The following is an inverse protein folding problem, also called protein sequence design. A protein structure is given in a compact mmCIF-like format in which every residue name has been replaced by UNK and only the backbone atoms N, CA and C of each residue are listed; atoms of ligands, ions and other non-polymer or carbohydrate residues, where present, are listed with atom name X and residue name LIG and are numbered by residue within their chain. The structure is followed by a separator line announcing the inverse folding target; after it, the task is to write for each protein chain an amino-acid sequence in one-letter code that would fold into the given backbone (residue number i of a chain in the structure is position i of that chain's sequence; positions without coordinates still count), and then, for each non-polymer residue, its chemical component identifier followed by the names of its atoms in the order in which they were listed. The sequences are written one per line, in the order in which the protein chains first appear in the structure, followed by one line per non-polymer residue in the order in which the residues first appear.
data_IF_455007640716
#
_entry.id   IF_455007640716
#
_cell.length_a   1.000
_cell.length_b   1.000
_cell.length_c   1.000
_cell.angle_alpha   90.00
_cell.angle_beta   90.00
_cell.angle_gamma   90.00
#
_symmetry.space_group_name_H-M   'P 1'
#
loop_
_entity.id
_entity.type
_entity.pdbx_description
1 polymer ?
#
# COMPACT_ATOMS: atom_id res chain seq x y z
N UNK A 1 -6.87 4.16 15.90
CA UNK A 1 -6.05 4.42 14.29
C UNK A 1 -4.33 3.61 14.57
N UNK A 2 -4.48 3.28 13.72
CA UNK A 2 -3.09 3.05 13.37
C UNK A 2 -1.75 4.10 12.78
N UNK A 3 -0.40 4.21 13.66
CA UNK A 3 0.45 4.91 12.79
C UNK A 3 1.63 3.67 12.10
N UNK A 4 1.43 4.53 10.76
CA UNK A 4 2.30 3.87 10.04
C UNK A 4 3.88 4.15 9.67
N UNK A 5 4.56 3.71 10.21
CA UNK A 5 6.57 4.66 9.54
C UNK A 5 6.42 4.02 8.30
N UNK A 6 7.59 4.23 7.51
CA UNK A 6 8.80 4.01 6.28
C UNK A 6 9.22 3.12 6.36
N UNK A 7 9.11 2.29 5.17
CA UNK A 7 10.55 1.20 5.62
C UNK A 7 11.70 2.06 5.55
N UNK A 8 12.85 1.21 5.91
CA UNK A 8 13.83 1.53 6.35
C UNK A 8 15.42 1.15 5.85
N UNK A 9 14.86 -0.06 5.55
CA UNK A 9 15.57 -0.52 4.10
C UNK A 9 15.04 -1.54 3.53
N UNK A 10 15.77 -1.51 2.28
CA UNK A 10 15.77 -2.58 0.90
C UNK A 10 14.97 -4.13 0.95
N UNK A 11 15.89 -4.26 2.24
CA UNK A 11 15.48 -6.19 2.47
C UNK A 11 13.90 -6.66 2.84
N UNK A 12 13.50 -5.72 3.81
CA UNK A 12 11.85 -5.44 4.02
C UNK A 12 10.95 -5.43 3.09
N UNK A 13 11.20 -5.11 1.60
CA UNK A 13 10.61 -5.21 0.77
C UNK A 13 10.77 -6.57 -0.17
N UNK A 14 11.65 -7.11 -0.28
CA UNK A 14 12.77 -8.47 -0.76
C UNK A 14 11.63 -9.64 -0.43
N UNK A 15 11.11 -9.24 0.97
CA UNK A 15 10.34 -10.57 1.63
C UNK A 15 8.92 -10.47 1.49
N UNK A 16 8.27 -8.98 1.37
CA UNK A 16 6.83 -8.72 1.57
C UNK A 16 6.90 -8.97 -0.04
N UNK A 17 7.48 -8.96 -0.90
CA UNK A 17 7.02 -8.95 -2.36
C UNK A 17 6.45 -10.47 -2.84
N UNK A 18 6.39 -11.19 -1.64
CA UNK A 18 5.89 -12.59 -2.14
C UNK A 18 4.73 -12.97 -2.71
N UNK A 19 4.04 -13.66 -3.86
CA UNK A 19 2.96 -13.61 -4.32
C UNK A 19 1.67 -13.86 -3.44
N UNK A 20 2.15 -14.81 -2.53
CA UNK A 20 0.99 -14.99 -1.47
C UNK A 20 0.87 -13.89 -0.52
N UNK A 21 1.17 -12.79 -0.48
CA UNK A 21 1.36 -11.22 0.18
C UNK A 21 0.43 -10.32 -0.97
N UNK A 22 -0.02 -10.82 -2.34
CA UNK A 22 -0.06 -10.02 -2.81
C UNK A 22 -1.31 -10.17 -3.64
N UNK A 23 -2.30 -9.03 -3.76
CA UNK A 23 -3.62 -8.55 -4.29
C UNK A 23 -3.88 -7.69 -5.24
N UNK A 24 -4.22 -8.31 -6.66
CA UNK A 24 -3.57 -6.88 -7.68
C UNK A 24 -5.16 -6.95 -8.54
N UNK A 25 -5.65 -5.77 -8.27
CA UNK A 25 -6.67 -5.51 -9.07
C UNK A 25 -6.53 -3.74 -9.27
N UNK A 26 -7.03 -3.63 -10.58
CA UNK A 26 -7.34 -2.30 -11.49
C UNK A 26 -5.71 -1.61 -11.17
N UNK A 27 -4.95 -2.53 -11.94
CA UNK A 27 -3.37 -1.35 -11.65
C UNK A 27 -2.78 -1.47 -10.48
N UNK A 28 -3.35 -1.51 -9.33
CA UNK A 28 -2.89 -1.77 -7.95
C UNK A 28 -2.41 -3.10 -7.64
N UNK A 29 -1.12 -3.00 -7.09
CA UNK A 29 -0.28 -4.32 -6.30
C UNK A 29 -0.62 -3.75 -5.13
N UNK A 30 -1.11 -4.96 -4.17
CA UNK A 30 -0.78 -4.37 -2.51
C UNK A 30 -0.37 -5.61 -1.53
N UNK A 31 0.74 -5.08 -1.09
CA UNK A 31 1.49 -6.91 -0.56
C UNK A 31 1.46 -6.07 0.81
N UNK A 32 0.61 -7.79 1.54
CA UNK A 32 0.84 -7.27 3.42
C UNK A 32 0.89 -8.55 3.79
N UNK A 33 1.79 -7.66 4.75
CA UNK A 33 2.28 -9.22 5.77
C UNK A 33 2.19 -9.12 7.18
N UNK A 34 2.24 -9.44 8.08
CA UNK A 34 2.24 -9.75 9.20
C UNK A 34 3.74 -8.99 9.73
N UNK A 35 3.93 -8.27 10.55
CA UNK A 35 4.90 -7.72 11.07
C UNK A 35 5.67 -8.50 12.34
N UNK A 36 6.43 -8.39 12.68
CA UNK A 36 7.08 -8.98 13.87
C UNK A 36 7.98 -7.62 14.63
N UNK A 37 7.62 -6.19 14.27
CA UNK A 37 7.98 -4.97 14.97
C UNK A 37 6.40 -4.26 15.31
N UNK A 38 6.99 -3.05 16.57
CA UNK A 38 5.99 -3.01 17.67
C UNK A 38 5.26 -1.89 16.49
N UNK A 39 5.64 -1.14 15.38
CA UNK A 39 4.55 -0.63 14.46
C UNK A 39 4.75 -1.11 13.11
N UNK A 40 3.64 -0.37 12.64
CA UNK A 40 3.12 -0.69 10.73
C UNK A 40 4.16 0.13 10.16
N UNK A 41 4.48 -0.67 9.00
CA UNK A 41 5.00 0.23 8.22
C UNK A 41 4.71 0.27 6.68
N UNK A 42 4.42 1.55 6.25
CA UNK A 42 4.06 1.43 4.68
C UNK A 42 4.81 2.16 4.07
N UNK A 43 5.12 1.44 2.49
CA UNK A 43 5.37 1.90 1.92
C UNK A 43 4.77 2.21 0.29
N UNK A 44 5.07 3.16 -0.57
CA UNK A 44 4.07 3.68 -1.63
C UNK A 44 5.35 3.66 -3.02
N UNK A 45 4.96 2.87 -4.14
CA UNK A 45 5.81 3.20 -5.33
C UNK A 45 4.73 3.06 -6.06
N UNK A 46 5.06 4.35 -7.26
CA UNK A 46 4.64 4.36 -8.84
C UNK A 46 6.16 5.03 -9.43
N UNK A 47 6.54 3.93 -10.68
CA UNK A 47 7.33 4.39 -11.26
C UNK A 47 7.23 5.50 -11.97
N UNK A 48 8.17 6.33 -12.31
CA UNK A 48 8.88 7.79 -13.11
C UNK A 48 7.86 7.21 -14.25
N UNK A 49 8.23 6.29 -15.12
CA UNK A 49 7.61 5.66 -16.61
C UNK A 49 5.93 5.70 -16.35
N UNK A 50 5.30 5.40 -15.03
CA UNK A 50 4.11 5.75 -15.16
C UNK A 50 3.30 7.00 -14.95
N UNK A 51 4.02 8.17 -14.05
CA UNK A 51 3.09 8.66 -14.22
C UNK A 51 4.22 10.39 -13.62
N UNK A 52 3.96 11.83 -14.34
CA UNK A 52 4.35 12.59 -13.02
C UNK A 52 4.74 12.94 -12.16
N UNK A 53 5.34 13.15 -11.68
CA UNK A 53 5.45 14.04 -10.35
C UNK A 53 4.03 14.21 -9.56
N UNK A 54 3.23 15.32 -10.64
CA UNK A 54 2.28 15.51 -9.70
C UNK A 54 0.98 14.37 -9.33
N UNK A 55 0.91 13.97 -10.56
CA UNK A 55 -0.01 12.76 -10.19
C UNK A 55 0.72 11.96 -8.93
N UNK A 56 2.04 11.06 -9.11
CA UNK A 56 2.47 10.57 -7.84
C UNK A 56 2.39 10.90 -6.88
N UNK A 57 2.53 12.56 -6.52
CA UNK A 57 2.66 12.83 -5.17
C UNK A 57 0.62 12.41 -4.83
N UNK A 58 -0.23 13.21 -6.01
CA UNK A 58 -1.29 12.93 -5.08
C UNK A 58 -1.83 11.31 -5.06
N UNK A 59 -1.28 10.80 -5.81
CA UNK A 59 -1.37 9.13 -5.57
C UNK A 59 -1.31 8.44 -4.04
N UNK A 60 0.44 9.20 -3.97
CA UNK A 60 0.86 8.68 -2.33
C UNK A 60 -0.15 9.40 -1.25
N UNK A 61 -0.91 10.52 -1.66
CA UNK A 61 -1.52 11.41 -0.42
C UNK A 61 -2.66 10.58 -0.33
N UNK A 62 -3.32 9.98 -1.64
CA UNK A 62 -4.92 9.11 -1.64
C UNK A 62 -4.20 7.73 -0.22
N UNK A 63 -3.29 7.51 -0.89
CA UNK A 63 -3.01 6.22 -0.33
C UNK A 63 -2.98 6.16 1.02
N UNK A 64 -2.30 7.20 1.46
CA UNK A 64 -2.05 7.04 3.05
C UNK A 64 -3.10 7.79 3.69
N UNK A 65 -4.25 8.33 2.89
CA UNK A 65 -5.51 8.42 3.63
C UNK A 65 -6.60 7.57 4.16
N UNK A 66 -6.49 6.42 2.77
CA UNK A 66 -7.02 5.03 3.00
C UNK A 66 -6.30 4.43 4.08
N UNK A 67 -5.33 4.31 4.09
CA UNK A 67 -4.28 3.76 5.28
C UNK A 67 -4.61 4.15 6.16
N UNK A 68 -4.52 5.69 6.32
CA UNK A 68 -4.96 5.61 8.03
C UNK A 68 -6.34 5.79 8.47
N UNK A 69 -7.48 5.61 7.58
CA UNK A 69 -8.86 5.18 7.75
C UNK A 69 -9.21 4.05 8.09
N UNK A 70 -8.19 3.06 7.42
CA UNK A 70 -8.69 1.59 7.92
C UNK A 70 -8.74 0.99 9.75
N UNK A 71 -9.46 0.51 9.58
CA UNK A 71 -9.83 -0.70 11.58
C UNK A 71 -8.62 -1.41 11.13
N UNK A 72 -7.51 -1.45 11.37
CA UNK A 72 -6.16 -2.37 11.32
C UNK A 72 -6.05 -2.90 13.06
N UNK A 73 -6.55 -4.16 13.14
CA UNK A 73 -6.36 -4.28 14.80
C UNK A 73 -5.04 -5.25 14.88
N UNK A 74 -4.08 -5.13 13.88
CA UNK A 74 -2.79 -5.91 13.65
C UNK A 74 -1.27 -4.92 13.23
N UNK A 75 -0.35 -5.49 13.94
CA UNK A 75 0.86 -4.56 13.10
C UNK A 75 1.15 -5.57 11.31
N UNK A 76 1.31 -4.90 10.64
CA UNK A 76 1.56 -5.30 9.18
C UNK A 76 2.41 -4.34 8.61
N UNK A 77 3.20 -4.67 7.71
CA UNK A 77 3.77 -4.38 6.88
C UNK A 77 3.29 -4.59 5.81
N UNK A 78 2.99 -2.78 5.20
CA UNK A 78 1.78 -2.87 4.15
C UNK A 78 3.11 -2.54 2.50
N UNK A 79 3.21 -2.93 1.47
CA UNK A 79 3.86 -2.12 0.36
C UNK A 79 2.68 -1.94 -0.85
N UNK A 80 2.66 -1.03 -1.62
CA UNK A 80 1.62 -0.70 -2.54
C UNK A 80 2.41 0.09 -3.48
N UNK A 81 2.20 -0.71 -4.69
CA UNK A 81 2.54 -0.77 -6.02
C UNK A 81 1.34 -0.14 -6.92
N UNK A 82 1.88 0.92 -7.71
CA UNK A 82 0.81 1.76 -8.58
C UNK A 82 1.41 1.54 -9.78
N UNK A 83 0.20 1.86 -10.70
CA UNK A 83 0.75 1.91 -12.28
C UNK A 83 -0.18 3.47 -12.46
N UNK A 84 -0.13 3.83 -14.03
CA UNK A 84 -0.85 4.78 -14.64
C UNK A 84 -2.31 4.61 -14.20
N UNK A 85 -2.79 3.64 -14.61
CA UNK A 85 -4.13 3.29 -14.37
C UNK A 85 -4.49 3.29 -13.10
N UNK A 86 -3.91 3.04 -11.96
CA UNK A 86 -4.48 3.02 -10.84
C UNK A 86 -4.51 5.07 -10.13
N UNK A 87 -3.88 5.70 -10.82
CA UNK A 87 -3.88 6.91 -10.21
C UNK A 87 -4.89 7.62 -10.60
N UNK A 88 -6.07 7.29 -11.57
CA UNK A 88 -7.36 7.18 -11.82
C UNK A 88 -8.38 6.84 -11.01
N UNK A 89 -8.00 5.78 -10.40
CA UNK A 89 -8.69 5.46 -8.99
C UNK A 89 -9.40 6.69 -7.82
N UNK A 90 -10.09 6.46 -7.32
CA UNK A 90 -10.69 7.48 -6.47
C UNK A 90 -10.52 6.80 -5.21
N UNK A 91 -10.62 7.47 -3.88
CA UNK A 91 -10.59 7.67 -2.70
C UNK A 91 -11.31 5.84 -2.46
N UNK A 92 -12.40 6.04 -2.78
CA UNK A 92 -13.54 5.03 -2.39
C UNK A 92 -12.63 3.85 -3.07
N UNK A 93 -12.82 4.11 -4.31
CA UNK A 93 -12.35 2.33 -4.97
C UNK A 93 -10.74 1.43 -4.37
N UNK A 94 -10.00 2.95 -3.87
CA UNK A 94 -8.71 2.51 -3.53
C UNK A 94 -8.78 1.57 -2.19
N UNK A 95 -9.82 2.18 -1.59
CA UNK A 95 -10.53 1.67 -0.12
C UNK A 95 -11.05 0.56 0.09
N UNK A 96 -11.20 0.14 -0.93
CA UNK A 96 -12.10 -1.16 -1.28
C UNK A 96 -11.73 -1.89 -1.40
N UNK A 97 -10.32 -1.80 -2.33
CA UNK A 97 -9.24 -3.00 -2.86
C UNK A 97 -8.16 -3.09 -2.29
N UNK A 98 -7.66 -2.06 -1.55
CA UNK A 98 -7.04 -2.41 -0.10
C UNK A 98 -7.47 -3.44 1.32
N UNK A 99 -8.83 -2.98 1.28
CA UNK A 99 -9.88 -3.72 2.49
C UNK A 99 -10.03 -4.94 2.10
N UNK A 100 -10.27 -5.67 0.89
CA UNK A 100 -9.86 -6.61 -0.18
C UNK A 100 -8.67 -7.65 0.64
N UNK A 101 -7.85 -7.11 0.74
CA UNK A 101 -6.62 -8.09 1.05
C UNK A 101 -7.05 -8.81 1.83
N UNK A 102 -6.87 -10.28 1.73
CA UNK A 102 -7.03 -11.68 2.74
C UNK A 102 -6.54 -11.06 4.01
N UNK A 103 -5.08 -10.66 3.83
CA UNK A 103 -4.75 -10.34 5.53
C UNK A 103 -5.52 -9.37 6.15
N UNK A 104 -6.55 -8.55 5.77
CA UNK A 104 -7.20 -7.39 6.22
C UNK A 104 -8.49 -7.73 7.01
N UNK A 105 -8.99 -9.37 6.29
CA UNK A 105 -10.46 -9.56 6.65
C UNK A 105 -10.37 -10.90 7.36
#
# INVERSE_FOLDING_TARGET
MVNFTTFKNSNHFLDLKKEENCLTEKGLKVYIQDSNEELSRLAISLPKSEANAVKRNKFRRKIKEVVRGLEINNIFYIYIVGTNKATKLQYKELRNIIESHPKLN
#
